data_IF_590230887770
#
_entry.id   IF_590230887770
#
_cell.length_a   1.000
_cell.length_b   1.000
_cell.length_c   1.000
_cell.angle_alpha   90.00
_cell.angle_beta   90.00
_cell.angle_gamma   90.00
#
_symmetry.space_group_name_H-M   'P 1'
#
loop_
_entity.id
_entity.type
_entity.pdbx_description
1 polymer ?
#
# COMPACT_ATOMS: atom_id res chain seq x y z
N UNK A 1 -6.82 -3.62 14.55
CA UNK A 1 -5.75 -3.57 14.10
C UNK A 1 -5.99 -2.72 12.98
N UNK A 2 -4.88 -2.20 12.33
CA UNK A 2 -5.52 -1.13 11.07
C UNK A 2 -5.56 -2.30 10.02
N UNK A 3 -6.08 -1.48 8.88
CA UNK A 3 -6.71 -2.38 7.64
C UNK A 3 -5.38 -2.29 6.62
N UNK A 4 -5.08 -3.57 6.05
CA UNK A 4 -3.82 -3.67 5.09
C UNK A 4 -4.13 -2.36 4.28
N UNK A 5 -2.86 -2.24 3.49
CA UNK A 5 -2.88 -1.12 2.37
C UNK A 5 -2.86 -1.79 1.21
N UNK A 6 -3.06 -1.72 0.28
CA UNK A 6 -2.92 -2.35 -0.85
C UNK A 6 -2.83 -1.19 -2.19
N UNK A 7 -1.56 -1.32 -2.73
CA UNK A 7 -1.09 -0.48 -3.80
C UNK A 7 -0.80 -1.46 -4.93
N UNK A 8 -2.20 -1.17 -5.85
CA UNK A 8 -3.18 -1.72 -7.28
C UNK A 8 -2.29 -0.79 -8.52
N UNK A 9 -2.54 -1.61 -9.53
CA UNK A 9 -2.71 -1.02 -10.94
C UNK A 9 -3.72 -0.77 -11.26
N UNK A 10 -4.03 0.12 -11.78
CA UNK A 10 -5.38 0.58 -12.31
C UNK A 10 -4.83 1.06 -13.84
N UNK A 11 -6.02 1.54 -14.74
CA UNK A 11 -5.84 1.89 -15.63
C UNK A 11 -4.77 3.23 -16.46
N UNK A 12 -5.22 4.11 -15.46
CA UNK A 12 -3.82 5.26 -15.85
C UNK A 12 -2.95 5.64 -14.63
N UNK A 13 -2.59 4.23 -14.18
CA UNK A 13 -1.57 4.71 -13.01
C UNK A 13 -1.77 3.45 -11.58
N UNK A 14 -1.42 4.35 -10.68
CA UNK A 14 -1.74 3.30 -9.58
C UNK A 14 -2.77 4.09 -8.06
N UNK A 15 -3.63 2.81 -7.36
CA UNK A 15 -4.34 3.24 -6.33
C UNK A 15 -3.54 2.79 -5.27
N UNK A 16 -4.31 3.81 -3.93
CA UNK A 16 -3.82 2.67 -2.71
C UNK A 16 -5.48 2.61 -2.99
N UNK A 17 -5.66 1.46 -2.04
CA UNK A 17 -6.98 0.50 -1.27
C UNK A 17 -6.58 0.34 -0.03
N UNK A 18 -7.34 0.04 1.06
CA UNK A 18 -7.47 -0.67 2.33
C UNK A 18 -8.57 -1.74 1.93
N UNK A 19 -7.87 -2.86 2.83
CA UNK A 19 -7.70 -4.19 2.32
C UNK A 19 -9.48 -4.12 2.96
N UNK A 20 -10.35 -4.55 2.57
CA UNK A 20 -11.95 -5.01 2.33
C UNK A 20 -12.92 -3.95 2.18
N UNK A 21 -12.04 -2.72 1.76
CA UNK A 21 -12.50 -1.31 1.24
C UNK A 21 -13.11 -1.70 -0.38
N UNK A 22 -14.02 -1.17 -0.87
CA UNK A 22 -14.82 -1.56 -2.34
C UNK A 22 -14.69 -0.44 -3.29
N UNK A 23 -13.74 0.47 -2.83
CA UNK A 23 -13.58 2.17 -3.07
C UNK A 23 -11.70 1.95 -2.76
N UNK A 24 -11.04 2.64 -3.69
CA UNK A 24 -9.95 3.10 -3.69
C UNK A 24 -9.86 4.73 -2.66
N UNK A 25 -8.36 4.33 -1.77
CA UNK A 25 -8.63 5.47 -1.21
C UNK A 25 -8.02 6.29 -1.47
N UNK A 26 -6.74 6.61 -2.65
CA UNK A 26 -5.89 7.67 -3.22
C UNK A 26 -5.59 7.23 -4.50
N UNK A 27 -5.62 7.83 -5.66
CA UNK A 27 -4.96 7.68 -7.08
C UNK A 27 -3.66 8.37 -7.33
N UNK A 28 -2.82 7.75 -8.11
CA UNK A 28 -1.46 8.16 -8.23
C UNK A 28 -0.90 7.82 -9.89
N UNK A 29 0.05 9.05 -10.53
CA UNK A 29 0.30 8.55 -11.72
C UNK A 29 1.63 7.90 -11.46
N UNK A 30 2.34 7.10 -10.54
CA UNK A 30 3.71 5.91 -10.33
C UNK A 30 3.12 5.22 -9.35
N UNK A 31 3.80 4.15 -9.37
CA UNK A 31 3.58 3.13 -8.18
C UNK A 31 4.41 3.90 -6.76
N UNK A 32 5.54 4.32 -6.81
CA UNK A 32 6.68 4.27 -6.03
C UNK A 32 5.62 5.84 -5.11
N UNK A 33 4.77 6.98 -6.11
CA UNK A 33 3.88 7.51 -5.22
C UNK A 33 2.54 7.01 -4.46
N UNK A 34 2.15 5.78 -4.70
CA UNK A 34 0.89 5.28 -4.41
C UNK A 34 1.84 4.26 -3.27
N UNK A 35 2.91 4.05 -3.30
CA UNK A 35 3.55 3.19 -1.98
C UNK A 35 3.44 4.45 -0.68
N UNK A 36 4.55 5.11 -1.59
CA UNK A 36 4.34 6.39 -0.18
C UNK A 36 3.34 7.05 0.51
N UNK A 37 2.00 6.93 -0.64
CA UNK A 37 0.94 7.21 0.32
C UNK A 37 0.47 6.16 1.37
N UNK A 38 0.58 5.25 1.01
CA UNK A 38 0.06 3.61 1.20
C UNK A 38 0.94 3.39 2.63
N UNK A 39 2.72 3.43 2.91
CA UNK A 39 3.24 3.64 3.94
C UNK A 39 2.95 4.52 4.76
N UNK A 40 2.14 6.15 4.82
CA UNK A 40 2.01 6.52 5.62
C UNK A 40 0.75 6.62 6.33
N UNK A 41 -0.34 6.23 5.96
CA UNK A 41 -1.41 5.10 5.87
C UNK A 41 -1.05 4.01 6.90
N UNK A 42 0.09 2.91 6.58
CA UNK A 42 0.02 1.79 7.48
C UNK A 42 1.13 2.09 8.16
N UNK A 43 1.77 2.94 8.61
CA UNK A 43 2.49 3.68 9.84
C UNK A 43 1.95 3.96 10.70
N UNK A 44 0.32 4.63 10.53
CA UNK A 44 -0.41 5.28 11.34
C UNK A 44 -1.18 4.43 11.74
N UNK A 45 -1.34 3.23 11.10
CA UNK A 45 -2.66 2.47 11.23
C UNK A 45 -1.80 1.03 11.64
N UNK A 46 -0.64 0.97 12.49
CA UNK A 46 0.05 0.18 12.63
C UNK A 46 -0.36 -1.30 11.77
N UNK A 47 -0.13 -1.46 10.44
CA UNK A 47 -0.88 -2.38 9.13
C UNK A 47 0.13 -2.37 8.39
N UNK A 48 0.30 -3.11 7.63
CA UNK A 48 0.72 -3.43 6.37
C UNK A 48 0.91 -3.08 5.22
N UNK A 49 1.38 -2.56 3.66
CA UNK A 49 1.46 -2.30 2.57
C UNK A 49 1.92 -3.53 1.74
N UNK A 50 0.94 -3.99 0.63
CA UNK A 50 1.55 -4.79 0.22
C UNK A 50 1.03 -4.41 -1.67
N UNK A 51 2.35 -4.45 -2.23
CA UNK A 51 2.35 -4.13 -3.42
C UNK A 51 2.43 -4.98 -3.88
N UNK A 52 1.00 -4.38 -5.24
CA UNK A 52 1.25 -5.29 -6.82
C UNK A 52 1.51 -5.16 -7.96
N UNK A 53 2.22 -5.66 -9.02
CA UNK A 53 3.02 -5.44 -9.58
C UNK A 53 2.04 -4.85 -10.92
N UNK A 54 2.53 -4.64 -12.22
CA UNK A 54 1.24 -4.51 -13.29
C UNK A 54 0.28 -5.69 -13.79
N UNK A 55 1.08 -6.96 -13.31
CA UNK A 55 0.03 -8.13 -13.70
C UNK A 55 -0.69 -8.18 -12.54
N UNK A 56 -0.97 -7.15 -11.95
CA UNK A 56 -2.63 -7.32 -10.32
C UNK A 56 -1.72 -8.56 -9.38
N UNK A 57 -0.43 -9.13 -9.86
CA UNK A 57 0.24 -10.12 -8.61
C UNK A 57 1.11 -9.33 -7.39
N UNK A 58 0.81 -10.12 -6.25
CA UNK A 58 1.84 -9.32 -5.18
C UNK A 58 3.46 -9.46 -6.16
N UNK A 59 3.96 -8.34 -5.62
CA UNK A 59 5.21 -7.92 -5.72
C UNK A 59 5.83 -7.71 -4.69
N UNK A 60 5.68 -7.16 -3.47
CA UNK A 60 6.53 -7.00 -2.35
C UNK A 60 5.34 -6.66 -0.99
N UNK A 61 5.82 -7.50 0.22
CA UNK A 61 4.82 -6.65 1.07
C UNK A 61 5.98 -6.11 2.43
N UNK A 62 5.19 -4.97 3.11
CA UNK A 62 6.15 -4.03 4.01
C UNK A 62 5.11 -3.92 5.12
N UNK A 63 5.64 -4.24 6.13
CA UNK A 63 4.57 -4.39 7.62
C UNK A 63 5.22 -3.35 8.24
N UNK A 64 4.30 -3.07 8.97
CA UNK A 64 4.69 -1.52 9.90
C UNK A 64 4.10 -1.57 11.05
N UNK A 65 3.21 -3.11 11.35
CA UNK A 65 2.56 -3.53 12.70
C UNK A 65 3.92 -4.07 13.59
N UNK A 66 3.81 -3.44 14.64
CA UNK A 66 4.90 -3.95 15.68
C UNK A 66 6.28 -4.34 15.47
N UNK A 67 7.27 -4.25 14.36
CA UNK A 67 7.90 -4.08 13.78
C UNK A 67 9.20 -3.28 14.27
N UNK A 68 10.03 -3.69 15.26
CA UNK A 68 11.62 -3.26 16.02
C UNK A 68 12.22 -2.32 14.29
N UNK A 69 12.45 -3.13 14.00
CA UNK A 69 13.07 -2.17 12.81
C UNK A 69 12.43 -2.02 11.23
N UNK A 70 11.61 -0.63 11.36
CA UNK A 70 10.99 -0.19 10.01
C UNK A 70 11.99 -0.21 8.74
N UNK A 71 11.18 -0.85 7.60
CA UNK A 71 12.05 -0.37 6.49
C UNK A 71 13.04 0.65 6.32
N UNK A 72 14.07 0.92 6.02
CA UNK A 72 15.13 1.80 5.84
C UNK A 72 14.20 2.81 4.27
N UNK A 73 14.02 4.25 4.48
CA UNK A 73 13.10 4.67 3.55
C UNK A 73 14.64 5.03 2.74
#
# INVERSE_FOLDING_TARGET
MGKNQHVVPRENGWAVRGEGNERDTSHHNTQAEAERAARGIAINQQAEVIIHGENGRIRERNSYGNDPFPPKG
#
